data_IF_223346931087
#
_entry.id   IF_223346931087
#
_cell.length_a   1.000
_cell.length_b   1.000
_cell.length_c   1.000
_cell.angle_alpha   90.00
_cell.angle_beta   90.00
_cell.angle_gamma   90.00
#
_symmetry.space_group_name_H-M   'P 1'
#
loop_
_entity.id
_entity.type
_entity.pdbx_description
1 polymer ?
#
# COMPACT_ATOMS: atom_id res chain seq x y z
N UNK A 1 -13.31 23.99 4.43
CA UNK A 1 -14.10 22.84 4.09
C UNK A 1 -13.48 21.88 2.97
N UNK A 2 -14.52 20.79 3.74
CA UNK A 2 -14.32 19.80 3.90
C UNK A 2 -13.75 19.11 2.19
N UNK A 3 -12.70 18.34 2.06
CA UNK A 3 -12.70 17.58 0.89
C UNK A 3 -14.02 17.10 -0.11
N UNK A 4 -14.73 17.41 -0.76
CA UNK A 4 -15.62 16.50 -1.28
C UNK A 4 -14.74 15.35 -2.55
N UNK A 5 -14.55 13.94 -2.08
CA UNK A 5 -14.25 13.24 -2.70
C UNK A 5 -14.47 12.40 -4.18
N UNK A 6 -15.41 12.86 -4.10
CA UNK A 6 -16.27 12.47 -5.65
C UNK A 6 -16.38 13.95 -6.61
N UNK A 7 -16.53 14.92 -5.77
CA UNK A 7 -15.42 16.25 -6.62
C UNK A 7 -14.39 15.93 -7.20
N UNK A 8 -13.24 15.61 -6.40
CA UNK A 8 -12.23 15.01 -6.48
C UNK A 8 -11.65 13.89 -7.55
N UNK A 9 -12.53 13.19 -7.58
CA UNK A 9 -12.53 12.34 -8.95
C UNK A 9 -12.86 12.59 -9.86
N UNK A 10 -14.22 13.37 -10.17
CA UNK A 10 -15.49 13.93 -11.00
C UNK A 10 -15.99 12.48 -11.43
N UNK A 11 -16.66 12.33 -10.13
CA UNK A 11 -17.60 11.25 -10.30
C UNK A 11 -18.78 11.42 -9.18
N UNK A 12 -19.82 11.12 -10.13
CA UNK A 12 -21.35 11.18 -9.33
C UNK A 12 -21.10 10.22 -8.09
N UNK A 13 -22.33 10.66 -6.97
CA UNK A 13 -22.68 10.08 -5.72
C UNK A 13 -23.00 9.13 -5.70
N UNK A 14 -23.53 8.26 -6.69
CA UNK A 14 -24.27 7.23 -7.10
C UNK A 14 -23.72 6.08 -7.88
N UNK A 15 -22.24 6.66 -8.18
CA UNK A 15 -21.11 6.05 -9.28
C UNK A 15 -20.94 4.30 -7.98
N UNK A 16 -20.26 3.25 -9.10
CA UNK A 16 -19.82 1.77 -8.05
C UNK A 16 -18.85 2.08 -8.18
N UNK A 17 -18.49 0.97 -7.43
CA UNK A 17 -16.67 0.84 -7.22
C UNK A 17 -15.82 0.80 -8.30
N UNK A 18 -16.17 0.10 -9.62
CA UNK A 18 -15.73 -0.15 -10.45
C UNK A 18 -14.99 1.30 -11.75
N UNK A 19 -16.46 1.53 -11.56
CA UNK A 19 -16.41 3.18 -12.14
C UNK A 19 -15.83 4.15 -11.52
N UNK A 20 -15.31 4.50 -9.64
CA UNK A 20 -14.39 4.84 -9.17
C UNK A 20 -12.98 4.52 -9.48
N UNK A 21 -12.76 3.19 -9.67
CA UNK A 21 -11.45 3.02 -9.76
C UNK A 21 -10.60 2.95 -11.21
N UNK A 22 -11.58 3.51 -12.31
CA UNK A 22 -11.88 3.27 -13.54
C UNK A 22 -11.17 5.03 -13.48
N UNK A 23 -11.73 5.87 -12.79
CA UNK A 23 -11.84 7.71 -12.88
C UNK A 23 -10.37 7.51 -12.35
N UNK A 24 -10.16 7.10 -11.46
CA UNK A 24 -8.91 6.94 -10.27
C UNK A 24 -8.10 6.70 -11.09
N UNK A 25 -7.84 5.66 -12.14
CA UNK A 25 -7.27 4.47 -13.19
C UNK A 25 -6.44 6.51 -14.14
N UNK A 26 -7.41 6.34 -14.28
CA UNK A 26 -7.25 7.38 -15.49
C UNK A 26 -6.52 8.81 -15.05
N UNK A 27 -6.74 9.90 -14.03
CA UNK A 27 -6.36 10.72 -13.13
C UNK A 27 -5.20 10.11 -12.86
N UNK A 28 -4.69 9.10 -11.79
CA UNK A 28 -3.43 9.13 -11.25
C UNK A 28 -2.35 9.02 -12.55
N UNK A 29 -2.58 8.53 -13.71
CA UNK A 29 -1.55 8.33 -14.85
C UNK A 29 -1.34 9.94 -15.26
N UNK A 30 -2.53 11.02 -15.47
CA UNK A 30 -2.74 12.12 -16.49
C UNK A 30 -1.85 13.27 -14.99
N UNK A 31 -1.90 12.74 -13.70
CA UNK A 31 -1.74 13.61 -12.63
C UNK A 31 -0.49 13.08 -11.74
N UNK A 32 0.64 11.94 -12.25
CA UNK A 32 1.65 11.32 -11.64
C UNK A 32 2.51 12.31 -11.27
N UNK A 33 3.56 12.30 -9.98
CA UNK A 33 4.22 13.25 -9.58
C UNK A 33 5.50 13.38 -10.25
N UNK A 34 5.54 12.07 -11.00
CA UNK A 34 6.75 11.88 -11.66
C UNK A 34 7.20 12.45 -12.90
N UNK A 35 5.42 13.32 -13.78
CA UNK A 35 5.84 14.10 -14.68
C UNK A 35 5.73 15.56 -14.47
N UNK A 36 6.34 16.06 -13.15
CA UNK A 36 6.03 16.97 -12.88
C UNK A 36 8.21 17.38 -12.25
N UNK A 37 8.56 18.44 -12.54
CA UNK A 37 9.55 18.58 -12.15
C UNK A 37 9.73 20.28 -11.50
N UNK A 38 10.18 20.43 -9.72
CA UNK A 38 10.63 21.82 -9.41
C UNK A 38 9.81 22.21 -8.23
N UNK A 39 9.12 22.85 -8.62
CA UNK A 39 8.09 23.51 -7.09
C UNK A 39 6.51 22.60 -7.59
N UNK A 40 6.69 22.46 -9.08
CA UNK A 40 5.22 22.21 -9.34
C UNK A 40 4.79 20.53 -9.03
N UNK A 41 6.12 19.89 -8.57
CA UNK A 41 6.34 18.48 -7.99
C UNK A 41 5.31 18.30 -6.93
N UNK A 42 5.71 19.11 -6.04
CA UNK A 42 5.27 19.17 -4.42
C UNK A 42 3.87 19.29 -4.36
N UNK A 43 3.13 20.14 -5.60
CA UNK A 43 1.53 20.47 -5.77
C UNK A 43 1.01 19.08 -6.44
N UNK A 44 1.73 18.12 -6.94
CA UNK A 44 1.30 17.04 -7.86
C UNK A 44 1.25 16.41 -6.76
N UNK A 45 2.40 15.70 -6.32
CA UNK A 45 2.00 15.42 -5.15
C UNK A 45 0.99 15.51 -3.59
N UNK A 46 1.00 16.76 -3.66
CA UNK A 46 -0.29 17.07 -2.99
C UNK A 46 -1.39 16.13 -3.32
N UNK A 47 -1.87 16.71 -5.01
CA UNK A 47 -2.72 16.40 -5.56
C UNK A 47 -3.07 15.14 -5.75
N UNK A 48 -2.01 13.83 -6.19
CA UNK A 48 -2.35 12.44 -5.59
C UNK A 48 -2.46 11.86 -4.65
N UNK A 49 -2.13 12.67 -3.73
CA UNK A 49 -2.00 12.30 -2.45
C UNK A 49 -3.71 12.07 -2.11
N UNK A 50 -4.62 13.40 -2.09
CA UNK A 50 -5.85 13.68 -2.17
C UNK A 50 -6.56 12.51 -3.23
N UNK A 51 -6.26 12.23 -4.63
CA UNK A 51 -6.82 11.58 -5.41
C UNK A 51 -6.78 10.12 -4.69
N UNK A 52 -5.80 9.44 -4.20
CA UNK A 52 -5.71 8.09 -3.62
C UNK A 52 -6.42 8.48 -2.03
N UNK A 53 -6.55 9.06 -1.48
CA UNK A 53 -7.35 9.52 -0.58
C UNK A 53 -8.88 9.51 -0.93
N UNK A 54 -9.02 10.07 -2.02
CA UNK A 54 -10.66 9.94 -2.51
C UNK A 54 -11.12 8.23 -2.92
N UNK A 55 -10.04 7.52 -3.62
CA UNK A 55 -10.23 6.46 -3.97
C UNK A 55 -10.35 5.57 -2.68
N UNK A 56 -9.76 5.64 -1.90
CA UNK A 56 -9.88 4.27 -0.58
C UNK A 56 -10.58 4.70 0.26
N UNK A 57 -11.64 6.07 0.32
CA UNK A 57 -12.82 6.49 0.72
C UNK A 57 -14.00 6.25 0.40
N UNK A 58 -14.05 5.86 -0.89
CA UNK A 58 -15.20 5.48 -1.50
C UNK A 58 -15.27 4.39 -2.03
N UNK A 59 -14.75 4.10 -2.08
CA UNK A 59 -14.07 2.38 -2.12
C UNK A 59 -14.36 1.42 -1.03
N UNK A 60 -14.46 2.23 0.09
CA UNK A 60 -14.98 1.04 1.34
C UNK A 60 -16.08 1.70 1.82
N UNK A 61 -17.04 0.72 1.71
CA UNK A 61 -18.72 1.05 2.11
C UNK A 61 -18.69 1.82 3.37
N UNK A 62 -17.60 1.56 4.68
CA UNK A 62 -18.67 2.04 5.69
C UNK A 62 -17.39 3.38 6.00
N UNK A 63 -16.18 3.77 5.15
CA UNK A 63 -16.02 5.15 5.11
C UNK A 63 -16.39 5.94 3.84
N UNK A 64 -17.18 5.47 3.00
CA UNK A 64 -18.10 5.98 2.02
C UNK A 64 -19.65 6.37 2.57
N UNK A 65 -20.20 5.55 3.75
CA UNK A 65 -21.45 6.19 4.91
C UNK A 65 -21.22 7.39 5.40
N UNK A 66 -19.78 7.16 5.95
CA UNK A 66 -19.03 8.44 6.71
C UNK A 66 -19.10 9.56 5.94
N UNK A 67 -17.96 9.56 5.15
CA UNK A 67 -18.15 10.75 4.37
C UNK A 67 -19.20 11.06 3.59
N UNK A 68 -19.92 10.08 2.91
CA UNK A 68 -21.97 10.87 2.75
C UNK A 68 -22.47 11.58 3.84
N UNK A 69 -22.40 11.15 5.22
CA UNK A 69 -22.82 12.07 6.42
C UNK A 69 -22.39 13.13 6.37
N UNK A 70 -21.03 13.36 6.29
CA UNK A 70 -20.21 14.35 6.84
C UNK A 70 -20.11 15.77 5.57
N UNK A 71 -20.34 14.84 4.46
CA UNK A 71 -20.77 16.35 3.25
C UNK A 71 -22.19 16.05 3.72
N UNK A 72 -23.13 15.84 3.62
CA UNK A 72 -24.46 16.09 4.12
C UNK A 72 -24.56 17.03 5.22
N UNK A 73 -24.35 17.04 6.43
CA UNK A 73 -24.18 17.90 7.60
C UNK A 73 -23.41 19.19 7.42
N UNK A 74 -23.42 20.25 6.39
CA UNK A 74 -22.63 21.48 6.25
C UNK A 74 -23.09 21.66 7.49
N UNK A 75 -22.88 22.07 8.52
CA UNK A 75 -22.81 22.52 9.85
C UNK A 75 -22.96 21.79 11.15
N UNK A 76 -21.58 21.47 11.74
CA UNK A 76 -21.12 21.99 12.73
C UNK A 76 -20.03 21.11 13.62
N UNK A 77 -18.65 21.67 14.26
CA UNK A 77 -18.28 21.80 14.98
C UNK A 77 -16.92 21.37 14.55
N UNK A 78 -15.49 22.58 14.98
CA UNK A 78 -14.22 22.16 15.58
C UNK A 78 -14.55 20.93 16.50
N UNK A 79 -13.64 20.11 16.30
CA UNK A 79 -13.28 19.10 17.16
C UNK A 79 -11.41 18.93 16.94
N UNK A 80 -10.43 19.39 17.69
CA UNK A 80 -9.56 19.55 18.02
C UNK A 80 -9.03 17.52 17.96
N UNK A 81 -8.07 17.71 17.25
CA UNK A 81 -7.57 16.32 17.33
C UNK A 81 -7.25 15.64 16.01
N UNK A 82 -7.17 15.40 14.68
CA UNK A 82 -6.11 15.00 14.03
C UNK A 82 -4.81 15.43 13.15
N UNK A 83 -4.28 16.34 13.39
CA UNK A 83 -3.34 17.92 13.31
C UNK A 83 -1.96 16.92 13.98
N UNK A 84 -2.34 16.82 15.12
CA UNK A 84 -1.69 16.52 16.28
C UNK A 84 -0.60 15.03 16.05
N UNK A 85 -1.68 14.34 15.88
CA UNK A 85 -1.36 13.02 15.78
C UNK A 85 -0.69 12.60 14.31
N UNK A 86 -1.01 13.16 13.31
CA UNK A 86 -0.25 13.20 12.10
C UNK A 86 1.20 13.83 12.30
N UNK A 87 1.20 15.25 12.60
CA UNK A 87 2.45 15.46 13.10
C UNK A 87 3.51 14.54 14.57
N UNK A 88 2.68 13.95 15.37
CA UNK A 88 3.63 13.02 16.25
C UNK A 88 4.02 12.00 15.02
N UNK A 89 3.07 10.82 14.63
CA UNK A 89 3.37 9.74 13.39
C UNK A 89 4.44 10.53 12.15
N UNK A 90 4.90 11.57 11.80
CA UNK A 90 5.92 11.92 11.05
C UNK A 90 7.29 12.68 11.97
N UNK A 91 7.26 12.57 13.17
CA UNK A 91 8.49 12.31 13.96
C UNK A 91 8.84 10.65 13.87
N UNK A 92 7.66 10.25 14.68
CA UNK A 92 8.32 8.55 14.78
C UNK A 92 8.51 7.95 13.58
N UNK A 93 8.19 8.30 12.12
CA UNK A 93 8.58 8.04 10.63
C UNK A 93 10.02 8.33 10.53
N UNK A 94 10.03 9.47 10.82
CA UNK A 94 11.53 9.91 10.45
C UNK A 94 12.45 9.47 11.96
N UNK A 95 12.69 9.46 13.28
CA UNK A 95 13.64 8.31 13.97
C UNK A 95 13.15 7.19 13.73
N UNK A 96 12.17 6.37 12.90
CA UNK A 96 12.50 5.19 12.38
C UNK A 96 13.14 4.77 10.98
N UNK A 97 13.23 5.86 9.83
CA UNK A 97 14.26 5.52 8.94
C UNK A 97 15.54 6.27 9.61
N UNK A 98 16.01 6.79 10.45
CA UNK A 98 17.06 6.68 11.12
C UNK A 98 17.87 5.67 11.34
N UNK A 99 17.07 4.95 12.55
CA UNK A 99 17.61 3.95 12.46
C UNK A 99 17.44 2.94 11.44
N UNK A 100 16.45 3.15 11.41
CA UNK A 100 16.74 2.02 9.62
C UNK A 100 18.18 1.74 8.98
N UNK A 101 18.32 3.45 8.58
CA UNK A 101 19.68 3.57 8.05
C UNK A 101 20.77 2.84 9.18
N UNK A 102 20.83 3.15 10.27
CA UNK A 102 21.55 2.79 11.30
C UNK A 102 21.76 1.38 11.59
N UNK A 103 21.23 0.79 11.22
CA UNK A 103 20.79 -0.84 11.03
C UNK A 103 19.96 -1.32 12.50
N UNK A 104 19.66 -0.54 13.28
CA UNK A 104 18.77 -1.27 14.46
C UNK A 104 17.77 -1.05 13.90
N UNK A 105 17.16 -2.59 13.80
CA UNK A 105 15.94 -3.06 12.83
C UNK A 105 14.89 -3.02 14.20
N UNK A 106 15.50 -3.12 15.57
CA UNK A 106 14.02 -3.26 16.27
C UNK A 106 13.91 -1.74 17.13
N UNK A 107 14.31 -0.92 17.25
CA UNK A 107 14.53 0.66 17.24
C UNK A 107 13.19 1.06 15.79
N UNK A 108 14.20 0.61 14.79
CA UNK A 108 13.00 0.77 13.36
C UNK A 108 11.60 0.99 13.41
N UNK A 109 11.60 -1.07 14.32
CA UNK A 109 10.37 -1.16 14.18
C UNK A 109 9.85 -0.47 15.02
N UNK A 110 9.90 -0.34 16.24
CA UNK A 110 8.97 0.13 17.28
C UNK A 110 8.65 1.55 17.08
N UNK A 111 9.37 2.39 16.10
CA UNK A 111 9.53 3.79 15.42
C UNK A 111 8.14 3.44 14.68
N UNK A 112 8.42 3.15 13.63
CA UNK A 112 7.35 2.84 12.70
C UNK A 112 6.40 1.90 12.97
N UNK A 113 5.90 1.23 13.96
CA UNK A 113 4.55 0.75 14.42
C UNK A 113 4.05 2.21 15.32
N UNK A 114 4.68 3.02 15.95
CA UNK A 114 4.20 4.11 16.74
C UNK A 114 3.57 4.96 15.82
N UNK A 115 4.30 5.41 14.96
CA UNK A 115 4.05 6.25 13.46
C UNK A 115 2.65 5.51 12.87
N UNK A 116 2.29 4.26 12.35
CA UNK A 116 1.59 3.57 12.30
C UNK A 116 0.30 3.61 13.46
N UNK A 117 0.47 3.73 14.37
CA UNK A 117 -0.43 3.83 15.63
C UNK A 117 -1.24 5.24 15.13
N UNK A 118 -0.34 6.45 15.51
CA UNK A 118 -0.60 7.52 15.12
C UNK A 118 -1.33 8.29 14.06
N UNK A 119 -0.77 7.52 12.71
CA UNK A 119 -1.62 7.96 11.40
C UNK A 119 -2.20 6.92 10.72
N UNK A 120 -2.94 6.43 11.29
CA UNK A 120 -3.31 4.65 10.05
C UNK A 120 -3.68 4.58 9.08
N UNK A 121 -3.89 5.62 8.34
CA UNK A 121 -4.13 5.76 6.98
C UNK A 121 -2.91 6.30 6.06
N UNK A 122 -1.65 6.56 6.79
CA UNK A 122 -0.56 6.71 6.15
C UNK A 122 -0.09 4.91 5.58
N UNK A 123 -0.01 4.25 4.49
CA UNK A 123 0.68 3.66 3.97
C UNK A 123 2.14 3.41 3.92
N UNK A 124 2.68 4.38 4.22
CA UNK A 124 4.01 4.21 4.25
C UNK A 124 4.74 3.91 5.79
N UNK A 125 4.35 4.87 6.02
CA UNK A 125 4.27 4.26 7.85
C UNK A 125 4.10 2.06 8.01
N UNK A 126 3.74 1.55 7.48
CA UNK A 126 3.29 0.09 7.24
C UNK A 126 4.02 -0.44 6.62
N UNK A 127 4.51 0.15 5.43
CA UNK A 127 5.20 -0.15 4.34
C UNK A 127 7.09 -0.42 5.19
N UNK A 128 7.26 0.68 5.95
CA UNK A 128 8.34 0.74 6.36
C UNK A 128 8.50 -0.42 7.77
N UNK A 129 7.09 -0.16 8.41
CA UNK A 129 7.23 -1.11 9.40
C UNK A 129 7.44 -2.15 8.87
N UNK A 130 6.60 -2.93 7.97
CA UNK A 130 7.15 -4.29 7.01
C UNK A 130 8.10 -4.67 6.79
N UNK A 131 9.08 -3.44 6.27
CA UNK A 131 10.68 -3.67 6.12
C UNK A 131 11.49 -3.77 7.20
N UNK A 132 11.03 -3.04 8.38
CA UNK A 132 12.11 -3.22 9.43
C UNK A 132 11.61 -4.63 9.81
N UNK A 133 9.98 -4.97 10.29
CA UNK A 133 10.10 -7.12 10.96
C UNK A 133 10.54 -7.64 10.10
N UNK A 134 10.88 -7.75 8.17
CA UNK A 134 11.47 -8.62 7.21
C UNK A 134 13.04 -8.86 7.74
N UNK A 135 13.73 -8.12 8.58
CA UNK A 135 15.16 -7.84 9.15
C UNK A 135 14.96 -8.92 10.29
N UNK A 136 13.84 -8.93 11.42
CA UNK A 136 14.10 -9.33 12.65
C UNK A 136 12.73 -11.06 12.32
N UNK A 137 13.83 -12.13 12.49
CA UNK A 137 13.35 -13.33 12.10
C UNK A 137 11.86 -13.64 12.71
N UNK A 138 12.04 -13.19 13.89
CA UNK A 138 10.52 -13.62 14.85
C UNK A 138 9.50 -12.96 14.06
N UNK A 139 9.53 -12.12 13.44
CA UNK A 139 8.22 -10.77 12.65
C UNK A 139 8.10 -11.00 11.43
N UNK A 140 7.58 -12.10 10.60
CA UNK A 140 7.78 -12.64 9.57
C UNK A 140 6.34 -12.50 9.37
N UNK A 141 5.57 -12.62 10.29
CA UNK A 141 4.11 -12.78 10.22
C UNK A 141 3.79 -11.20 10.10
N UNK A 142 3.92 -10.43 11.38
CA UNK A 142 3.83 -8.98 11.44
C UNK A 142 4.31 -8.17 9.76
N UNK A 143 5.74 -9.14 9.75
CA UNK A 143 6.02 -8.44 7.97
C UNK A 143 4.95 -7.83 6.96
N UNK A 144 4.78 -9.69 7.07
CA UNK A 144 3.21 -9.54 6.13
C UNK A 144 1.89 -8.93 6.25
N UNK A 145 2.09 -8.51 7.37
CA UNK A 145 0.37 -7.94 8.01
C UNK A 145 0.44 -6.21 7.89
N UNK A 146 1.63 -5.99 7.80
CA UNK A 146 2.22 -4.75 7.71
C UNK A 146 1.92 -4.44 6.23
N UNK A 147 2.98 -5.20 5.54
CA UNK A 147 2.36 -4.46 4.08
C UNK A 147 1.65 -5.14 3.47
N UNK A 148 0.66 -5.89 3.90
CA UNK A 148 -1.15 -5.72 3.56
C UNK A 148 -1.79 -4.95 3.47
N UNK A 149 -1.61 -3.98 5.01
CA UNK A 149 -1.90 -3.34 5.20
C UNK A 149 -1.58 -2.02 4.47
N UNK A 150 -0.27 -1.82 4.41
CA UNK A 150 0.33 -0.49 3.10
C UNK A 150 -0.51 -1.11 1.80
N UNK A 151 -0.43 -1.52 1.04
CA UNK A 151 -1.30 -2.24 -0.21
C UNK A 151 -2.81 -1.64 0.36
N UNK A 152 -3.31 -2.08 1.31
CA UNK A 152 -4.80 -1.85 1.69
C UNK A 152 -4.72 -0.53 1.52
N UNK A 153 -3.85 0.53 2.02
CA UNK A 153 -4.34 2.02 2.25
C UNK A 153 -3.67 2.40 0.94
N UNK A 154 -2.92 2.25 -0.37
CA UNK A 154 -2.12 2.50 -1.35
C UNK A 154 -2.46 1.83 -2.09
N UNK A 155 -3.46 1.28 -2.72
CA UNK A 155 -3.58 -0.32 -3.59
C UNK A 155 -2.96 -0.52 -5.15
N UNK A 156 -2.80 0.86 -5.04
CA UNK A 156 -2.24 0.96 -6.48
C UNK A 156 -0.71 1.31 -6.78
N UNK A 157 0.06 1.21 -5.44
CA UNK A 157 1.39 1.64 -5.43
C UNK A 157 2.42 0.69 -5.56
N UNK A 158 2.93 0.71 -6.87
CA UNK A 158 4.03 -0.44 -7.27
C UNK A 158 5.00 -0.90 -6.56
N UNK A 159 5.61 -0.06 -5.93
CA UNK A 159 6.51 -0.20 -5.02
C UNK A 159 5.81 -1.31 -3.29
N UNK A 160 4.53 -0.41 -3.67
CA UNK A 160 4.42 -1.25 -2.19
C UNK A 160 3.41 -2.96 -2.52
N UNK A 161 3.06 -3.07 -4.20
CA UNK A 161 2.65 -4.30 -4.62
C UNK A 161 3.99 -5.27 -4.67
N UNK A 162 5.29 -4.48 -5.36
CA UNK A 162 6.08 -5.39 -5.36
C UNK A 162 6.94 -5.98 -4.00
N UNK A 163 7.06 -5.07 -2.73
CA UNK A 163 7.50 -5.66 -2.01
C UNK A 163 6.60 -6.41 -1.16
N UNK A 164 4.99 -6.58 -1.09
CA UNK A 164 4.33 -7.28 -0.73
C UNK A 164 4.70 -8.71 -1.13
N UNK A 165 4.85 -8.86 -2.65
CA UNK A 165 5.16 -9.98 -3.42
C UNK A 165 6.57 -10.19 -3.25
N UNK A 166 7.57 -9.87 -2.70
CA UNK A 166 8.74 -10.36 -2.19
C UNK A 166 8.75 -10.54 -0.56
N UNK A 167 8.28 -10.19 0.16
CA UNK A 167 7.82 -10.34 1.58
C UNK A 167 6.77 -11.34 1.90
N UNK A 168 5.38 -12.01 1.04
CA UNK A 168 4.94 -12.89 0.85
C UNK A 168 6.18 -13.99 0.35
N UNK A 169 6.38 -14.01 -0.32
CA UNK A 169 7.77 -14.96 -1.25
C UNK A 169 8.56 -15.30 -0.24
N UNK A 170 9.23 -14.71 1.00
CA UNK A 170 9.75 -15.18 2.29
C UNK A 170 9.32 -15.47 3.18
N UNK A 171 7.78 -15.26 3.48
CA UNK A 171 7.26 -16.16 4.41
C UNK A 171 6.19 -17.51 3.47
N UNK A 172 6.54 -17.94 2.47
CA UNK A 172 6.44 -18.94 2.09
C UNK A 172 5.17 -18.85 1.43
N UNK A 173 4.40 -17.77 1.37
CA UNK A 173 2.85 -17.26 0.84
C UNK A 173 3.22 -17.00 -1.01
N UNK A 174 3.35 -18.43 -1.72
CA UNK A 174 3.51 -18.12 -2.97
C UNK A 174 2.64 -17.49 -3.77
N UNK A 175 1.58 -17.98 -3.40
CA UNK A 175 0.32 -17.55 -4.61
C UNK A 175 -0.01 -15.90 -3.96
N UNK A 176 -0.19 -15.82 -2.95
CA UNK A 176 -0.15 -13.91 -2.42
C UNK A 176 1.27 -13.67 -3.20
N UNK A 177 2.01 -14.06 -2.91
CA UNK A 177 3.68 -13.06 -3.69
C UNK A 177 3.13 -12.81 -5.25
N UNK A 178 2.84 -13.83 -6.11
CA UNK A 178 2.54 -13.95 -7.05
C UNK A 178 1.36 -13.37 -7.36
N UNK A 179 -0.08 -13.04 -7.00
CA UNK A 179 -0.93 -11.87 -7.36
C UNK A 179 -0.76 -10.38 -6.81
N UNK A 180 0.51 -10.08 -5.99
CA UNK A 180 1.29 -9.04 -5.81
C UNK A 180 2.12 -8.78 -7.21
N UNK A 181 2.83 -9.29 -6.92
CA UNK A 181 3.85 -9.11 -8.33
C UNK A 181 3.16 -8.82 -9.93
N UNK A 182 2.35 -9.68 -9.84
CA UNK A 182 1.09 -9.24 -11.31
C UNK A 182 0.69 -8.35 -10.97
N UNK A 183 -0.07 -8.09 -9.81
CA UNK A 183 -0.38 -6.67 -10.00
C UNK A 183 0.45 -5.29 -9.75
N UNK A 184 1.52 -5.27 -9.55
CA UNK A 184 2.91 -4.46 -9.42
C UNK A 184 3.01 -4.29 -10.94
N UNK A 185 2.79 -5.61 -12.21
CA UNK A 185 3.31 -5.66 -13.45
C UNK A 185 1.89 -4.57 -14.26
N UNK A 186 1.05 -4.64 -13.69
CA UNK A 186 0.38 -3.70 -14.64
C UNK A 186 0.31 -2.39 -14.26
N UNK A 187 1.15 -1.58 -13.13
CA UNK A 187 1.60 -0.56 -12.83
C UNK A 187 2.82 -0.14 -13.12
N UNK A 188 3.51 -1.06 -13.09
CA UNK A 188 4.98 -0.84 -13.52
C UNK A 188 5.19 -2.19 -14.53
N UNK A 189 4.72 -1.55 -15.62
CA UNK A 189 4.89 -2.92 -16.61
C UNK A 189 6.39 -3.03 -17.39
N UNK A 190 6.97 -2.60 -16.82
CA UNK A 190 8.70 -2.77 -17.87
C UNK A 190 9.87 -2.61 -16.79
N UNK A 191 9.40 -3.07 -15.41
CA UNK A 191 10.23 -3.61 -14.42
C UNK A 191 10.95 -5.01 -14.81
N UNK A 192 12.04 -4.98 -14.38
CA UNK A 192 12.76 -6.28 -14.72
C UNK A 192 12.93 -7.02 -13.69
N UNK A 193 12.84 -6.44 -12.23
CA UNK A 193 13.13 -6.97 -11.00
C UNK A 193 11.23 -7.95 -11.02
N UNK A 194 10.39 -7.31 -10.82
CA UNK A 194 9.12 -7.42 -10.71
C UNK A 194 9.31 -8.92 -12.19
N UNK A 195 9.40 -8.98 -13.26
CA UNK A 195 9.33 -9.61 -14.00
C UNK A 195 10.33 -11.42 -13.90
N UNK A 196 11.39 -11.16 -13.08
CA UNK A 196 12.39 -12.10 -12.54
C UNK A 196 11.70 -12.51 -11.63
N UNK A 197 10.95 -12.02 -10.32
CA UNK A 197 10.86 -12.53 -9.44
C UNK A 197 9.52 -13.48 -9.46
N UNK A 198 8.80 -13.13 -10.67
CA UNK A 198 7.90 -13.74 -10.86
C UNK A 198 8.17 -15.15 -11.65
N UNK A 199 9.08 -15.50 -12.80
CA UNK A 199 9.62 -16.32 -13.27
C UNK A 199 10.11 -17.46 -12.25
N UNK A 200 11.04 -16.87 -11.16
CA UNK A 200 11.39 -17.38 -9.87
C UNK A 200 10.48 -18.61 -9.24
N UNK A 201 8.80 -17.51 -9.02
CA UNK A 201 8.03 -18.52 -8.23
C UNK A 201 7.56 -18.86 -8.74
N UNK A 202 7.13 -19.08 -10.30
CA UNK A 202 6.88 -20.11 -11.59
C UNK A 202 7.92 -21.29 -11.68
N UNK A 203 8.64 -21.23 -11.73
CA UNK A 203 9.63 -22.34 -11.82
C UNK A 203 9.80 -23.27 -10.61
N UNK A 204 9.88 -22.29 -9.60
CA UNK A 204 9.61 -22.78 -8.04
C UNK A 204 8.52 -23.97 -8.48
N UNK A 205 7.16 -23.58 -8.11
CA UNK A 205 5.95 -23.94 -8.39
C UNK A 205 5.91 -25.71 -9.19
N UNK A 206 6.34 -25.19 -10.54
CA UNK A 206 6.79 -26.54 -11.23
C UNK A 206 7.33 -27.32 -11.08
N UNK A 207 8.49 -27.14 -9.92
CA UNK A 207 9.59 -28.24 -9.70
C UNK A 207 9.07 -29.15 -8.93
N UNK A 208 7.95 -28.38 -8.10
CA UNK A 208 7.12 -28.94 -6.57
C UNK A 208 5.85 -29.83 -7.50
N UNK A 209 5.71 -29.51 -8.67
CA UNK A 209 4.23 -30.35 -9.05
C UNK A 209 5.18 -31.23 -9.66
N UNK A 210 5.79 -31.13 -10.30
CA UNK A 210 6.97 -32.37 -11.04
C UNK A 210 7.50 -33.62 -9.84
N UNK A 211 7.78 -33.04 -8.93
CA UNK A 211 8.52 -34.17 -7.95
C UNK A 211 6.95 -35.21 -7.18
N UNK A 212 6.15 -34.02 -7.39
CA UNK A 212 5.40 -35.74 -6.86
C UNK A 212 4.39 -36.35 -7.34
N UNK A 213 4.69 -36.40 -9.09
CA UNK A 213 4.24 -37.48 -9.77
C UNK A 213 5.18 -38.77 -9.98
N UNK A 214 6.36 -38.58 -9.75
CA UNK A 214 7.76 -39.25 -9.82
C UNK A 214 7.61 -40.84 -8.21
N UNK A 215 6.95 -40.27 -7.50
CA UNK A 215 6.81 -41.48 -6.24
C UNK A 215 5.90 -42.19 -6.92
N UNK A 216 4.79 -42.55 -7.41
CA UNK A 216 3.43 -43.51 -7.89
C UNK A 216 3.97 -44.34 -7.97
N UNK A 217 5.23 -44.52 -8.90
CA UNK A 217 5.35 -45.88 -9.48
C UNK A 217 6.30 -47.37 -9.25
N UNK A 218 6.61 -47.24 -8.28
CA UNK A 218 7.56 -48.18 -7.64
C UNK A 218 7.02 -48.91 -6.18
N UNK A 219 5.57 -49.47 -6.62
CA UNK A 219 5.53 -50.82 -5.65
C UNK A 219 4.63 -51.59 -7.03
N UNK A 220 5.55 -52.64 -7.65
CA UNK A 220 4.75 -53.83 -8.31
C UNK A 220 6.00 -54.44 -8.58
#
# INVERSE_FOLDING_TARGET
MKVNYYEVLGVDRSASEPEIRERFRKLAREQHPDRYKGSDKADAERKFQTLTEALNVLTNTARRKQHDAEIGSAGSRATTGPADFVQVAKVYLSRGVKAYKEGDMSAAYENFDMAAKHNPADGKAFHYLALAATRIPAYSRQAVQAIETAVQREPINPLFLRDAGSICKRAGLTAKAERYLEEALKWDTDNPEIRAALAELRQRGEAKEGGKGFTLFKKG
#
